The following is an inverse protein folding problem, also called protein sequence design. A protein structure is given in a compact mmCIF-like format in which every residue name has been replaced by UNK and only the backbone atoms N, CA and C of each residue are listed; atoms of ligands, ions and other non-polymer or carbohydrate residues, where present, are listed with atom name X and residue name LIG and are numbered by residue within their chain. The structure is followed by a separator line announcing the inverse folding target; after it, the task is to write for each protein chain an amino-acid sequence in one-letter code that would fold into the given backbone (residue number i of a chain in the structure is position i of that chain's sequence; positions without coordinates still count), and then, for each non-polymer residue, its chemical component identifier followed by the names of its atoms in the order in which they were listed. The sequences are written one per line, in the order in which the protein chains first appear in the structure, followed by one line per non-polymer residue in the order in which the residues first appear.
data_IF_676749259820
#
_entry.id   IF_676749259820
#
_cell.length_a   1.000
_cell.length_b   1.000
_cell.length_c   1.000
_cell.angle_alpha   90.00
_cell.angle_beta   90.00
_cell.angle_gamma   90.00
#
_symmetry.space_group_name_H-M   'P 1'
#
loop_
_entity.id
_entity.type
_entity.pdbx_description
1 polymer ?
#
# COMPACT_ATOMS: atom_id res chain seq x y z
N UNK A 1 7.27 -4.90 27.96
CA UNK A 1 7.51 -3.70 27.92
C UNK A 1 7.36 -3.10 26.36
N UNK A 2 6.55 -1.94 26.12
CA UNK A 2 6.22 -2.10 25.04
C UNK A 2 6.90 -0.82 24.23
N UNK A 3 7.71 -1.04 23.07
CA UNK A 3 8.22 -0.50 22.38
C UNK A 3 6.71 0.00 21.09
N UNK A 4 5.66 0.82 20.95
CA UNK A 4 5.04 1.52 20.03
C UNK A 4 6.27 2.06 19.21
N UNK A 5 6.47 1.86 18.08
CA UNK A 5 7.32 1.85 16.51
C UNK A 5 7.22 3.27 16.89
N UNK A 6 8.18 3.88 16.51
CA UNK A 6 8.99 5.70 16.47
C UNK A 6 8.18 5.74 15.43
N UNK A 7 7.29 6.03 14.98
CA UNK A 7 6.59 6.68 14.14
C UNK A 7 7.59 7.71 13.40
N UNK A 8 8.58 8.14 12.42
CA UNK A 8 8.97 9.23 12.03
C UNK A 8 8.38 10.06 11.15
N UNK A 9 8.39 11.45 12.03
CA UNK A 9 7.60 13.10 11.78
C UNK A 9 7.59 12.99 9.92
N UNK A 10 7.36 11.96 9.02
CA UNK A 10 7.36 11.80 7.62
C UNK A 10 5.88 12.42 7.12
N UNK A 11 5.88 13.66 6.40
CA UNK A 11 4.53 14.03 5.88
C UNK A 11 4.46 12.96 4.65
N UNK A 12 3.80 11.54 4.65
CA UNK A 12 3.86 11.04 3.38
C UNK A 12 2.12 11.26 2.91
N UNK A 13 2.18 10.80 2.03
CA UNK A 13 0.24 11.12 0.93
C UNK A 13 0.28 9.62 0.39
N UNK A 14 -0.80 9.69 -0.09
CA UNK A 14 -1.47 8.39 -0.72
C UNK A 14 -0.33 8.03 -1.83
N UNK A 15 0.21 9.03 -2.66
CA UNK A 15 0.78 9.05 -4.08
C UNK A 15 2.48 8.24 -3.60
N UNK A 16 2.72 8.33 -2.35
CA UNK A 16 3.78 7.82 -2.22
C UNK A 16 4.14 6.41 -1.79
N UNK A 17 2.89 5.77 -1.94
CA UNK A 17 2.46 4.41 -1.52
C UNK A 17 2.13 3.65 -2.92
N UNK A 18 2.08 4.49 -4.22
CA UNK A 18 1.91 4.35 -5.73
C UNK A 18 2.88 4.11 -6.66
N UNK A 19 2.44 2.77 -6.87
CA UNK A 19 3.40 2.86 -8.65
C UNK A 19 3.20 3.46 -9.24
N UNK A 20 3.92 3.53 -10.69
CA UNK A 20 3.81 4.15 -12.06
C UNK A 20 2.79 2.65 -12.95
N UNK A 21 2.83 1.77 -12.31
CA UNK A 21 2.37 0.58 -13.04
C UNK A 21 1.33 0.47 -13.51
N UNK A 22 0.85 0.18 -14.48
CA UNK A 22 -0.93 0.37 -15.07
C UNK A 22 -1.50 -0.86 -14.30
N UNK A 23 -2.52 -0.98 -13.31
CA UNK A 23 -3.24 -1.95 -12.84
C UNK A 23 -3.80 -2.57 -13.84
N UNK A 24 -3.59 -4.31 -14.16
CA UNK A 24 -4.21 -5.21 -14.30
C UNK A 24 -5.87 -5.83 -14.28
N UNK A 25 -6.48 -4.91 -13.83
CA UNK A 25 -7.62 -5.91 -12.91
C UNK A 25 -8.63 -5.88 -14.23
N UNK A 26 -9.76 -6.95 -13.58
CA UNK A 26 -10.81 -6.47 -14.89
C UNK A 26 -11.77 -4.81 -14.36
N UNK A 27 -12.27 -3.96 -15.61
CA UNK A 27 -13.11 -3.13 -15.38
C UNK A 27 -14.11 -3.22 -13.84
N UNK A 28 -14.64 -2.49 -13.39
CA UNK A 28 -15.25 -2.73 -11.90
C UNK A 28 -14.58 -3.92 -10.84
N UNK A 29 -14.01 -4.83 -11.08
CA UNK A 29 -12.92 -5.49 -9.98
C UNK A 29 -13.22 -4.47 -8.59
N UNK A 30 -13.43 -5.35 -7.49
CA UNK A 30 -13.64 -4.73 -6.06
C UNK A 30 -11.49 -4.37 -5.69
N UNK A 31 -10.86 -4.89 -6.08
CA UNK A 31 -9.39 -4.97 -5.67
C UNK A 31 -8.96 -3.81 -6.26
N UNK A 32 -9.57 -2.80 -7.03
CA UNK A 32 -9.27 -1.43 -7.40
C UNK A 32 -9.56 -0.44 -6.18
N UNK A 33 -10.85 -0.79 -5.08
CA UNK A 33 -11.22 -0.33 -3.79
C UNK A 33 -10.35 -0.50 -2.96
N UNK A 34 -9.98 -1.99 -2.31
CA UNK A 34 -8.89 -2.45 -1.70
C UNK A 34 -7.52 -1.39 -1.71
N UNK A 35 -6.99 -1.44 -3.25
CA UNK A 35 -5.73 -0.91 -3.48
C UNK A 35 -5.94 0.58 -2.94
N UNK A 36 -7.05 1.35 -3.57
CA UNK A 36 -6.87 2.90 -3.25
C UNK A 36 -7.11 3.31 -1.83
N UNK A 37 -7.73 2.35 -1.09
CA UNK A 37 -8.30 2.38 0.23
C UNK A 37 -6.90 2.05 1.24
N UNK A 38 -6.24 1.17 0.64
CA UNK A 38 -4.65 0.87 1.62
C UNK A 38 -3.63 1.73 1.45
N UNK A 39 -3.76 2.46 -0.27
CA UNK A 39 -2.54 3.67 -0.32
C UNK A 39 -2.95 4.99 0.66
N UNK A 40 -4.37 5.16 0.56
CA UNK A 40 -5.12 6.41 1.44
C UNK A 40 -5.03 6.48 2.81
N UNK A 41 -4.99 5.14 3.35
CA UNK A 41 -4.82 4.40 4.72
C UNK A 41 -2.99 4.74 5.61
N UNK A 42 -2.43 3.61 4.63
CA UNK A 42 -0.71 4.07 4.93
C UNK A 42 -0.14 5.28 5.63
N UNK A 43 -0.34 6.55 5.07
CA UNK A 43 0.10 7.78 5.65
C UNK A 43 -0.06 8.48 6.97
N UNK A 44 -1.25 7.85 7.22
CA UNK A 44 -2.00 8.35 8.55
C UNK A 44 -1.31 7.60 9.75
N UNK A 45 -0.31 6.32 9.24
CA UNK A 45 0.34 5.18 9.99
C UNK A 45 1.64 5.65 10.57
N UNK A 46 2.46 6.83 9.82
CA UNK A 46 3.45 7.46 9.95
C UNK A 46 5.00 6.81 9.94
N UNK A 47 4.76 5.65 9.08
CA UNK A 47 6.18 4.96 8.63
C UNK A 47 6.17 4.76 7.08
N UNK A 48 7.28 5.33 7.04
CA UNK A 48 7.88 5.12 5.38
C UNK A 48 7.49 4.04 4.70
N UNK A 49 7.56 3.76 3.44
CA UNK A 49 7.17 3.02 2.31
C UNK A 49 8.24 1.71 2.46
N UNK A 50 9.33 1.64 2.76
CA UNK A 50 10.31 0.78 3.20
C UNK A 50 10.17 0.04 4.35
N UNK A 51 9.22 0.56 5.57
CA UNK A 51 9.23 -0.21 6.71
C UNK A 51 7.91 -1.22 6.82
N UNK A 52 7.48 -0.96 4.91
CA UNK A 52 6.19 -2.24 5.05
C UNK A 52 6.45 -2.95 4.18
N UNK A 53 6.18 -4.62 4.41
CA UNK A 53 6.01 -5.95 3.10
C UNK A 53 4.67 -6.19 3.08
N UNK A 54 4.45 -6.18 1.42
CA UNK A 54 3.28 -6.57 1.04
C UNK A 54 3.49 -8.06 0.31
N UNK A 55 2.67 -8.90 0.68
CA UNK A 55 3.20 -10.88 0.76
C UNK A 55 1.63 -11.42 -0.14
N UNK A 56 2.20 -11.95 -1.11
CA UNK A 56 0.95 -12.20 -1.77
C UNK A 56 0.65 -13.65 -2.20
N UNK A 57 -0.09 -14.50 -2.19
CA UNK A 57 -0.09 -15.56 -2.85
C UNK A 57 -0.60 -15.49 -4.24
N UNK A 58 -1.85 -16.73 -5.23
CA UNK A 58 -1.64 -16.79 -6.21
C UNK A 58 -3.11 -16.49 -6.91
N UNK A 59 -3.39 -15.21 -7.87
CA UNK A 59 -4.55 -15.13 -8.24
C UNK A 59 -4.46 -13.48 -8.51
N UNK A 60 -5.69 -13.10 -9.19
CA UNK A 60 -5.93 -11.65 -9.63
C UNK A 60 -5.42 -10.57 -8.40
N UNK A 61 -6.14 -11.00 -7.22
CA UNK A 61 -5.72 -10.32 -6.07
C UNK A 61 -4.49 -9.91 -5.77
N UNK A 62 -3.62 -11.55 -6.05
CA UNK A 62 -2.46 -11.50 -5.51
C UNK A 62 -1.26 -10.38 -6.35
N UNK A 63 -1.77 -9.88 -7.72
CA UNK A 63 -0.93 -8.60 -8.22
C UNK A 63 -0.81 -7.17 -7.05
N UNK A 64 -1.68 -6.99 -6.08
CA UNK A 64 -1.98 -6.20 -4.91
C UNK A 64 -0.52 -5.69 -4.54
N UNK A 65 0.57 -6.37 -4.54
CA UNK A 65 2.21 -6.16 -3.95
C UNK A 65 2.73 -4.84 -5.55
N UNK A 66 2.72 -5.19 -6.21
CA UNK A 66 3.12 -5.29 -7.82
C UNK A 66 2.49 -3.65 -8.01
N UNK A 67 1.42 -2.78 -7.18
CA UNK A 67 0.83 -1.43 -7.07
C UNK A 67 0.65 -0.92 -6.08
N UNK A 68 1.64 -0.99 -5.23
CA UNK A 68 2.78 -0.86 -3.66
C UNK A 68 3.72 -0.57 -4.35
N UNK A 69 4.04 0.99 -3.72
CA UNK A 69 5.43 1.54 -3.77
C UNK A 69 6.01 1.20 -2.35
N UNK A 70 6.78 0.28 -1.94
CA UNK A 70 7.12 -0.35 -0.70
C UNK A 70 8.78 -0.79 -0.52
#
# INVERSE_FOLDING_TARGET
MSTAAEASEVKLKSKDFQTDQDVRWCPGCGDYSILANVQRFLPGLGEEPHRYVFVSGIGCSSRFPYYMNT
#
